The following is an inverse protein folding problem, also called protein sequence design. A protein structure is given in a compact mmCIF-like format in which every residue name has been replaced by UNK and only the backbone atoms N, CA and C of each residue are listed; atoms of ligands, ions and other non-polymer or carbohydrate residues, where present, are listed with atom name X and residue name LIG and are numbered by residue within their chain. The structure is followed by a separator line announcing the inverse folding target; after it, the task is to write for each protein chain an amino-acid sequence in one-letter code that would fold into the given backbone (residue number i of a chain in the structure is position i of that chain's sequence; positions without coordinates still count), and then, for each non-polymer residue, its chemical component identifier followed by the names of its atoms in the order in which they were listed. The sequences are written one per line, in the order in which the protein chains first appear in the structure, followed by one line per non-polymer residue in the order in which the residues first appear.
data_IF_132561673788
#
_entry.id   IF_132561673788
#
_cell.length_a   1.000
_cell.length_b   1.000
_cell.length_c   1.000
_cell.angle_alpha   90.00
_cell.angle_beta   90.00
_cell.angle_gamma   90.00
#
_symmetry.space_group_name_H-M   'P 1'
#
loop_
_entity.id
_entity.type
_entity.pdbx_description
1 polymer ?
#
# COMPACT_ATOMS: atom_id res chain seq x y z
N UNK A 1 -12.99 -8.01 -13.81
CA UNK A 1 -12.02 -8.68 -12.56
C UNK A 1 -13.58 -9.33 -11.30
N UNK A 2 -14.26 -8.12 -11.01
CA UNK A 2 -15.11 -8.91 -10.07
C UNK A 2 -15.56 -10.27 -9.76
N UNK A 3 -15.97 -10.59 -11.32
CA UNK A 3 -16.27 -12.16 -11.57
C UNK A 3 -15.31 -13.51 -11.48
N UNK A 4 -14.17 -12.62 -10.90
CA UNK A 4 -13.12 -13.44 -10.48
C UNK A 4 -12.41 -13.48 -9.27
N UNK A 5 -13.35 -12.73 -8.20
CA UNK A 5 -12.89 -12.15 -7.01
C UNK A 5 -12.28 -11.14 -6.89
N UNK A 6 -11.95 -10.16 -7.67
CA UNK A 6 -10.91 -9.21 -7.41
C UNK A 6 -11.87 -8.07 -7.40
N UNK A 7 -11.81 -7.27 -6.24
CA UNK A 7 -11.87 -6.35 -6.30
C UNK A 7 -11.25 -4.96 -6.49
N UNK A 8 -11.81 -4.46 -7.30
CA UNK A 8 -11.07 -2.67 -8.08
C UNK A 8 -10.54 -1.92 -6.70
N UNK A 9 -9.40 -1.38 -6.48
CA UNK A 9 -8.83 0.26 -5.91
C UNK A 9 -9.09 0.95 -6.40
N UNK A 10 -10.15 2.26 -6.18
CA UNK A 10 -10.24 3.36 -7.15
C UNK A 10 -9.76 4.54 -6.44
N UNK A 11 -9.42 5.41 -6.97
CA UNK A 11 -9.28 6.86 -5.92
C UNK A 11 -10.12 7.52 -5.48
N UNK A 12 -9.85 7.74 -4.12
CA UNK A 12 -10.46 7.87 -3.47
C UNK A 12 -10.41 10.00 -3.15
N UNK A 13 -11.28 10.77 -2.72
CA UNK A 13 -10.95 12.10 -2.56
C UNK A 13 -10.34 12.39 -1.19
N UNK A 14 -9.17 13.01 -1.48
CA UNK A 14 -8.36 12.97 0.20
C UNK A 14 -8.34 14.38 0.43
N UNK A 15 -8.57 15.37 -0.33
CA UNK A 15 -8.35 16.87 -0.31
C UNK A 15 -7.28 16.99 -1.35
N UNK A 16 -6.88 16.25 -2.32
CA UNK A 16 -6.04 16.77 -3.22
C UNK A 16 -6.72 17.93 -4.54
N UNK A 17 -6.02 18.73 -4.60
CA UNK A 17 -6.81 19.66 -5.16
C UNK A 17 -5.85 20.91 -6.18
N UNK A 18 -6.04 21.46 -7.48
CA UNK A 18 -5.45 22.40 -8.25
C UNK A 18 -4.80 23.75 -7.19
N UNK A 19 -3.51 24.20 -7.06
CA UNK A 19 -3.21 24.87 -6.54
C UNK A 19 -3.85 26.33 -6.67
N UNK A 20 -4.35 26.46 -8.15
CA UNK A 20 -5.21 27.55 -8.60
C UNK A 20 -6.76 27.67 -7.95
N UNK A 21 -7.26 26.74 -6.67
CA UNK A 21 -8.19 26.75 -6.70
C UNK A 21 -8.55 28.04 -5.03
N UNK A 22 -7.11 28.29 -4.99
CA UNK A 22 -7.24 29.43 -3.18
C UNK A 22 -7.56 30.76 -4.54
N UNK A 23 -7.36 31.21 -5.97
CA UNK A 23 -8.36 32.17 -6.61
C UNK A 23 -9.20 32.04 -6.58
N UNK A 24 -10.37 31.29 -6.71
CA UNK A 24 -11.56 31.21 -6.96
C UNK A 24 -12.09 30.31 -5.93
N UNK A 25 -11.55 30.28 -4.32
CA UNK A 25 -12.74 29.63 -3.46
C UNK A 25 -12.09 30.67 -2.56
N UNK A 26 -12.66 30.83 -1.36
CA UNK A 26 -12.49 31.16 -0.26
C UNK A 26 -11.40 29.90 1.26
N UNK A 27 -11.93 28.79 0.24
CA UNK A 27 -11.41 27.81 1.37
C UNK A 27 -10.05 27.60 2.01
N UNK A 28 -10.02 27.24 3.14
CA UNK A 28 -8.79 26.61 2.87
C UNK A 28 -7.90 25.75 2.78
N UNK A 29 -6.94 26.34 2.19
CA UNK A 29 -5.78 25.19 1.22
C UNK A 29 -4.59 25.47 1.94
N UNK A 30 -3.97 24.00 1.99
CA UNK A 30 -2.96 23.88 2.97
C UNK A 30 -1.95 23.12 1.40
N UNK A 31 -0.75 24.17 1.03
CA UNK A 31 0.05 24.45 0.21
C UNK A 31 0.82 23.52 0.89
N UNK A 32 1.42 22.37 -0.26
CA UNK A 32 2.26 20.90 0.03
C UNK A 32 3.52 21.03 -0.55
N UNK A 33 3.84 21.94 -1.11
CA UNK A 33 5.37 22.58 -1.72
C UNK A 33 5.82 21.61 -2.61
N UNK A 34 7.54 21.40 -2.89
CA UNK A 34 7.71 20.48 -3.70
C UNK A 34 7.97 19.14 -3.84
N UNK A 35 8.06 18.07 -4.74
CA UNK A 35 8.40 16.97 -4.76
C UNK A 35 9.48 17.02 -5.82
N UNK A 36 10.80 16.76 -5.37
CA UNK A 36 11.24 17.13 -6.38
C UNK A 36 11.95 18.23 -7.16
N UNK A 37 11.52 18.56 -8.31
CA UNK A 37 11.94 19.11 -9.20
C UNK A 37 10.22 20.00 -9.53
N UNK A 38 9.56 18.91 -9.47
CA UNK A 38 7.98 19.24 -9.31
C UNK A 38 7.18 20.32 -7.95
N UNK A 39 6.39 20.72 -8.60
CA UNK A 39 5.49 21.29 -7.73
C UNK A 39 4.02 20.39 -6.91
N UNK A 40 4.29 20.08 -5.88
CA UNK A 40 3.18 19.36 -5.47
C UNK A 40 1.79 20.47 -5.73
N UNK A 41 0.23 19.19 -6.02
CA UNK A 41 -0.96 19.60 -5.82
C UNK A 41 -1.30 20.36 -4.54
N UNK A 42 -1.33 21.12 -3.88
CA UNK A 42 -2.28 21.55 -2.47
C UNK A 42 -3.26 20.80 -2.24
N UNK A 43 -3.80 20.75 -0.78
CA UNK A 43 -4.62 19.68 -0.16
C UNK A 43 -5.81 20.70 0.33
N UNK A 44 -6.81 21.04 0.15
CA UNK A 44 -7.89 21.25 0.54
C UNK A 44 -8.31 20.75 1.89
N UNK A 45 -8.67 21.85 2.96
CA UNK A 45 -8.18 21.12 4.06
C UNK A 45 -9.47 20.59 4.41
N UNK A 46 -9.54 19.22 5.03
CA UNK A 46 -10.65 18.06 5.19
C UNK A 46 -11.29 19.19 6.23
N UNK A 47 -10.92 19.72 6.85
CA UNK A 47 -11.86 20.55 8.48
C UNK A 47 -12.59 21.63 7.76
N UNK A 48 -12.50 22.18 6.29
CA UNK A 48 -13.00 22.95 5.54
C UNK A 48 -14.54 22.42 5.00
N UNK A 49 -15.43 23.55 5.32
CA UNK A 49 -16.79 23.37 4.55
C UNK A 49 -16.66 22.94 3.19
N UNK A 50 -16.03 23.65 2.74
CA UNK A 50 -15.60 23.05 1.09
C UNK A 50 -15.27 21.77 0.44
N UNK A 51 -14.47 21.13 1.57
CA UNK A 51 -14.42 19.97 1.45
C UNK A 51 -15.43 18.48 1.08
N UNK A 52 -16.23 18.68 1.84
CA UNK A 52 -17.71 17.84 1.41
C UNK A 52 -17.92 17.94 0.38
N UNK A 53 -18.27 19.30 0.00
CA UNK A 53 -19.01 19.89 -1.69
C UNK A 53 -18.03 19.36 -2.81
N UNK A 54 -16.76 19.54 -2.33
CA UNK A 54 -15.83 19.02 -4.03
C UNK A 54 -16.11 17.83 -3.65
N UNK A 55 -15.60 16.88 -2.32
CA UNK A 55 -15.66 15.22 -2.92
C UNK A 55 -17.02 14.72 -3.12
N UNK A 56 -18.18 15.88 -2.95
CA UNK A 56 -19.57 15.73 -3.32
C UNK A 56 -19.36 15.15 -4.88
N UNK A 57 -18.92 16.29 -5.57
CA UNK A 57 -18.55 16.34 -6.98
C UNK A 57 -17.76 15.06 -7.75
N UNK A 58 -16.65 14.78 -6.86
CA UNK A 58 -15.83 13.49 -7.21
C UNK A 58 -16.32 12.55 -7.00
N UNK A 59 -17.28 11.75 -5.96
CA UNK A 59 -18.00 10.74 -5.68
C UNK A 59 -19.07 10.50 -6.41
N UNK A 60 -19.89 11.73 -6.81
CA UNK A 60 -20.72 11.85 -7.90
C UNK A 60 -20.64 10.94 -9.08
N UNK A 61 -19.07 11.96 -9.62
CA UNK A 61 -18.26 11.68 -10.78
C UNK A 61 -18.52 9.77 -10.94
N UNK A 62 -17.45 9.58 -10.17
CA UNK A 62 -17.33 8.64 -10.26
C UNK A 62 -17.91 7.50 -9.68
N UNK A 63 -19.44 7.04 -9.14
CA UNK A 63 -20.80 6.86 -9.27
C UNK A 63 -21.20 6.71 -10.30
N UNK A 64 -21.11 7.98 -11.80
CA UNK A 64 -21.60 7.82 -12.99
C UNK A 64 -21.14 7.11 -13.56
N UNK A 65 -19.10 7.30 -13.57
CA UNK A 65 -17.95 6.42 -14.51
C UNK A 65 -18.49 5.02 -13.84
N UNK A 66 -18.27 4.45 -12.73
CA UNK A 66 -17.72 3.39 -12.35
C UNK A 66 -18.93 2.39 -11.39
N UNK A 67 -20.23 3.24 -11.43
CA UNK A 67 -21.08 2.57 -10.75
C UNK A 67 -21.28 2.86 -9.30
N UNK A 68 -21.70 1.76 -8.16
CA UNK A 68 -21.90 2.13 -6.50
C UNK A 68 -21.30 0.71 -6.18
N UNK A 69 -20.95 -0.01 -6.87
CA UNK A 69 -20.06 -1.06 -6.27
C UNK A 69 -18.85 -1.12 -6.44
N UNK A 70 -18.45 -0.06 -5.40
CA UNK A 70 -16.72 0.25 -5.54
C UNK A 70 -16.52 -0.13 -3.99
N UNK A 71 -15.63 -0.61 -3.50
CA UNK A 71 -15.43 -1.07 -2.20
C UNK A 71 -13.80 -0.51 -1.02
N UNK A 72 -12.84 -0.14 -2.50
CA UNK A 72 -11.93 0.36 -1.74
C UNK A 72 -11.55 1.34 -2.65
N UNK A 73 -11.20 2.63 -1.89
CA UNK A 73 -10.20 3.82 -2.45
C UNK A 73 -9.10 4.03 -1.69
N UNK A 74 -7.94 4.30 -3.18
CA UNK A 74 -6.42 4.78 -2.38
C UNK A 74 -6.81 6.08 -2.27
N UNK A 75 -5.92 6.76 -1.28
CA UNK A 75 -5.24 8.55 -1.50
C UNK A 75 -4.50 8.55 0.02
N UNK A 76 -3.58 9.09 -0.44
CA UNK A 76 -2.89 9.02 0.84
C UNK A 76 -2.33 10.48 1.17
N UNK A 77 -2.78 11.58 2.00
CA UNK A 77 -3.04 13.02 2.29
C UNK A 77 -1.32 13.00 2.90
N UNK A 78 -0.89 13.57 2.71
CA UNK A 78 0.29 14.53 3.22
C UNK A 78 1.76 13.41 2.88
N UNK A 79 1.69 12.96 1.80
CA UNK A 79 2.34 11.53 1.34
C UNK A 79 3.74 12.33 0.91
N UNK A 80 4.59 11.63 1.57
CA UNK A 80 5.95 11.35 1.32
C UNK A 80 6.40 12.74 1.46
N UNK A 81 6.33 13.58 3.11
CA UNK A 81 6.98 14.86 3.24
C UNK A 81 6.10 15.96 2.99
N UNK A 82 5.45 16.03 2.42
CA UNK A 82 4.10 16.91 2.25
C UNK A 82 3.30 17.72 3.45
N UNK A 83 3.53 18.42 3.53
CA UNK A 83 3.18 19.54 4.79
C UNK A 83 2.28 19.41 5.64
N UNK A 84 2.15 19.18 7.04
CA UNK A 84 1.12 18.96 7.95
C UNK A 84 1.19 20.28 8.87
N UNK A 85 2.16 20.98 9.15
CA UNK A 85 2.12 22.45 9.63
C UNK A 85 0.52 23.13 10.05
N UNK A 86 0.64 22.58 11.12
CA UNK A 86 -0.88 23.37 12.03
C UNK A 86 -2.39 22.28 11.57
N UNK A 87 -2.16 20.89 10.85
CA UNK A 87 -2.74 20.10 10.96
C UNK A 87 -3.51 18.91 11.93
N UNK A 88 -4.28 19.13 12.50
CA UNK A 88 -4.99 18.20 13.68
C UNK A 88 -5.16 16.88 12.71
N UNK A 89 -4.19 16.17 12.21
CA UNK A 89 -3.83 15.00 11.77
C UNK A 89 -5.13 13.60 11.86
N UNK A 90 -5.26 13.55 13.13
CA UNK A 90 -6.81 12.86 13.48
C UNK A 90 -7.97 13.46 13.21
N UNK A 91 -8.06 14.61 13.03
CA UNK A 91 -9.45 14.94 12.60
C UNK A 91 -9.48 15.29 11.08
N UNK A 92 -8.32 14.98 10.69
CA UNK A 92 -8.41 15.33 8.89
C UNK A 92 -8.61 14.23 8.33
N UNK A 93 -7.82 12.75 9.21
CA UNK A 93 -8.10 11.92 8.87
C UNK A 93 -9.75 11.34 8.97
N UNK A 94 -9.96 11.50 9.97
CA UNK A 94 -11.96 11.33 10.18
C UNK A 94 -12.63 12.18 9.35
N UNK A 95 -12.37 13.38 8.94
CA UNK A 95 -13.44 13.99 8.00
C UNK A 95 -13.19 13.24 6.77
N UNK A 96 -12.21 12.90 6.20
CA UNK A 96 -11.93 12.24 4.67
C UNK A 96 -12.56 11.23 5.21
N UNK A 97 -12.27 10.08 5.92
CA UNK A 97 -13.38 8.82 5.87
C UNK A 97 -14.33 9.04 6.33
N UNK A 98 -14.93 9.93 6.76
CA UNK A 98 -16.64 9.81 6.87
C UNK A 98 -17.11 10.53 5.75
N UNK A 99 -16.40 11.44 5.19
CA UNK A 99 -16.70 12.05 3.40
C UNK A 99 -16.85 10.79 2.69
N UNK A 100 -16.16 10.07 2.58
CA UNK A 100 -15.89 8.63 2.01
C UNK A 100 -17.29 7.48 2.14
N UNK A 101 -17.39 7.43 3.77
CA UNK A 101 -18.47 6.56 4.45
C UNK A 101 -19.94 7.13 3.67
N UNK A 102 -20.10 8.46 3.69
CA UNK A 102 -21.25 8.96 3.51
C UNK A 102 -21.49 9.02 1.79
N UNK A 103 -20.44 8.83 0.91
CA UNK A 103 -20.49 9.06 -0.38
C UNK A 103 -21.24 7.42 -0.63
N UNK A 104 -19.72 6.28 -0.06
CA UNK A 104 -19.86 5.04 -0.25
C UNK A 104 -19.97 4.20 0.96
N UNK A 105 -21.18 3.92 1.57
CA UNK A 105 -20.77 3.49 2.85
C UNK A 105 -20.32 1.94 2.47
N UNK A 106 -19.43 1.39 3.88
CA UNK A 106 -18.56 0.53 3.84
C UNK A 106 -17.59 0.26 3.09
N UNK A 107 -17.31 1.11 2.59
CA UNK A 107 -16.22 1.27 1.66
C UNK A 107 -14.80 1.09 2.88
N UNK A 108 -13.93 0.83 2.33
CA UNK A 108 -12.55 0.76 3.11
C UNK A 108 -11.64 1.89 2.21
N UNK A 109 -11.08 2.56 3.10
CA UNK A 109 -9.86 3.38 2.51
C UNK A 109 -8.67 2.71 2.81
N UNK A 110 -7.61 2.69 1.94
CA UNK A 110 -6.72 1.98 1.38
C UNK A 110 -5.33 3.70 1.91
N UNK A 111 -4.47 2.76 2.81
CA UNK A 111 -3.20 3.72 2.78
C UNK A 111 -1.85 3.10 2.91
N UNK A 112 -1.25 4.02 1.88
CA UNK A 112 0.34 3.61 1.30
C UNK A 112 0.66 3.50 2.85
N UNK A 113 1.82 2.15 3.69
CA UNK A 113 3.02 2.27 4.33
C UNK A 113 4.16 2.50 3.94
N UNK A 114 4.45 3.71 3.71
CA UNK A 114 5.71 4.23 2.82
C UNK A 114 6.17 5.29 3.86
N UNK A 115 7.96 5.50 4.01
CA UNK A 115 8.08 6.10 4.96
C UNK A 115 7.69 6.11 6.03
N UNK A 116 7.47 7.54 6.66
CA UNK A 116 6.21 7.80 7.46
C UNK A 116 4.83 7.78 7.13
N UNK A 117 4.43 7.34 5.99
CA UNK A 117 3.49 7.25 5.86
C UNK A 117 2.35 6.24 6.49
N UNK A 118 1.25 5.93 6.59
CA UNK A 118 0.23 6.96 6.75
C UNK A 118 0.65 7.90 8.35
N UNK A 119 0.98 9.17 8.03
CA UNK A 119 1.59 10.25 8.69
C UNK A 119 1.00 9.88 10.29
N UNK A 120 2.25 9.96 11.08
CA UNK A 120 1.77 9.64 13.07
C UNK A 120 0.62 10.89 13.29
N UNK A 121 -0.47 9.64 14.03
CA UNK A 121 -1.39 10.60 14.43
C UNK A 121 -2.68 10.61 13.36
N UNK A 122 -2.82 10.51 12.15
CA UNK A 122 -3.45 10.12 11.11
C UNK A 122 -4.87 9.24 11.38
N UNK A 123 -4.05 8.00 11.76
CA UNK A 123 -4.65 6.40 12.10
C UNK A 123 -5.30 7.01 13.67
N UNK A 124 -5.40 7.70 13.93
CA UNK A 124 -5.65 7.77 15.47
C UNK A 124 -7.59 7.98 15.85
N UNK A 125 -8.40 8.80 15.12
CA UNK A 125 -9.22 8.74 15.19
C UNK A 125 -10.14 8.06 13.68
N UNK A 126 -9.48 7.22 13.62
CA UNK A 126 -9.91 6.79 12.22
C UNK A 126 -11.12 5.51 12.67
N UNK A 127 -12.06 5.36 11.86
CA UNK A 127 -12.56 3.99 12.13
C UNK A 127 -11.71 2.72 11.50
N UNK A 128 -11.21 1.48 12.36
CA UNK A 128 -10.43 0.58 12.33
C UNK A 128 -11.11 -0.56 11.05
N UNK A 129 -12.17 -0.80 11.49
CA UNK A 129 -13.32 -1.17 10.21
C UNK A 129 -13.14 -1.19 8.66
N UNK A 130 -12.53 0.07 8.64
CA UNK A 130 -13.09 1.33 7.08
C UNK A 130 -11.58 1.66 6.68
N UNK A 131 -10.52 0.86 6.95
CA UNK A 131 -9.20 1.19 6.77
C UNK A 131 -8.42 0.49 7.10
N UNK A 132 -7.67 0.15 5.53
CA UNK A 132 -6.15 -0.71 5.90
C UNK A 132 -5.28 0.08 5.61
N UNK A 133 -3.99 -0.28 6.38
CA UNK A 133 -2.68 0.16 5.90
C UNK A 133 -2.07 -1.18 4.75
N UNK A 134 -1.46 -0.80 3.49
CA UNK A 134 -0.90 -1.60 2.87
C UNK A 134 0.93 -1.01 2.74
N UNK A 135 1.61 -1.99 3.76
CA UNK A 135 2.91 -1.76 3.75
C UNK A 135 3.87 -1.85 2.83
N UNK A 136 4.17 -0.96 2.10
CA UNK A 136 5.05 -0.92 0.89
C UNK A 136 6.44 -1.49 0.55
N UNK A 137 7.23 -1.30 1.21
CA UNK A 137 8.03 -1.78 1.41
C UNK A 137 8.76 -2.95 2.87
N UNK A 138 8.34 -3.82 3.16
CA UNK A 138 8.56 -4.72 4.27
C UNK A 138 9.22 -5.56 4.32
N UNK A 139 10.17 -5.48 2.91
CA UNK A 139 11.25 -6.49 3.02
C UNK A 139 12.29 -5.49 3.65
N UNK A 140 12.39 -4.11 3.97
CA UNK A 140 13.59 -3.39 3.76
C UNK A 140 12.84 -2.71 5.37
N UNK A 141 11.97 -2.80 5.91
CA UNK A 141 11.42 -2.02 6.93
C UNK A 141 10.57 -2.74 7.77
N UNK A 142 10.55 -2.67 9.08
CA UNK A 142 9.69 -3.44 9.88
C UNK A 142 8.30 -2.72 10.43
N UNK A 143 8.02 -1.33 9.54
CA UNK A 143 6.79 -0.45 10.25
C UNK A 143 5.67 -1.47 10.83
N UNK A 144 5.09 -2.29 10.31
CA UNK A 144 4.16 -3.12 11.43
C UNK A 144 4.46 -3.37 12.64
N UNK A 145 5.50 -3.68 12.97
CA UNK A 145 6.34 -4.05 14.28
C UNK A 145 6.36 -2.91 15.01
N UNK A 146 7.35 -1.70 14.32
CA UNK A 146 7.75 -0.43 15.18
C UNK A 146 6.09 0.41 15.59
N UNK A 147 5.39 0.13 14.92
CA UNK A 147 3.92 1.35 14.96
C UNK A 147 2.71 0.25 15.30
N UNK A 148 3.76 -0.64 15.88
CA UNK A 148 2.61 -1.78 16.92
C UNK A 148 1.08 -2.48 16.06
N UNK A 149 1.56 -2.91 14.82
CA UNK A 149 0.41 -2.87 14.01
C UNK A 149 -0.38 -1.68 13.32
N UNK A 150 0.62 -1.16 12.90
CA UNK A 150 0.03 0.26 12.45
C UNK A 150 -1.12 0.89 13.24
N UNK A 151 -1.07 0.86 15.15
CA UNK A 151 -1.42 1.76 15.56
C UNK A 151 -3.14 0.57 16.11
N UNK A 152 -2.80 -0.90 15.52
CA UNK A 152 -4.16 -1.70 15.83
C UNK A 152 -5.06 -1.64 14.42
N UNK A 153 -4.34 -0.89 13.32
CA UNK A 153 -5.11 -0.97 11.82
C UNK A 153 -4.85 -1.87 11.56
N UNK A 154 -5.59 -2.49 10.69
CA UNK A 154 -5.45 -3.83 9.51
C UNK A 154 -4.82 -3.25 8.32
N UNK A 155 -3.59 -4.72 8.31
CA UNK A 155 -2.89 -4.35 7.29
C UNK A 155 -2.15 -5.13 6.47
N UNK A 156 -2.06 -4.48 5.26
CA UNK A 156 -0.91 -6.27 4.13
C UNK A 156 0.59 -6.20 4.55
N UNK A 157 1.35 -6.73 4.91
CA UNK A 157 2.30 -7.20 4.21
C UNK A 157 2.50 -6.51 2.43
N UNK A 158 3.67 -5.82 2.39
CA UNK A 158 3.43 -5.76 0.94
C UNK A 158 4.86 -5.73 0.21
N UNK A 159 5.38 -5.24 -0.75
CA UNK A 159 6.77 -4.71 -1.24
C UNK A 159 6.37 -4.07 -2.43
N UNK A 160 7.26 -3.11 -2.70
CA UNK A 160 7.50 -2.50 -4.16
C UNK A 160 8.78 -3.14 -4.48
N UNK A 161 9.38 -3.81 -5.05
CA UNK A 161 10.53 -4.81 -5.60
C UNK A 161 10.82 -4.07 -6.72
N UNK A 162 10.19 -3.36 -8.18
CA UNK A 162 10.46 -2.62 -9.07
C UNK A 162 9.72 -1.48 -9.62
N UNK A 163 10.79 -0.73 -8.87
CA UNK A 163 10.53 0.92 -9.06
C UNK A 163 11.25 2.03 -9.73
N UNK A 164 11.20 2.95 -10.27
CA UNK A 164 11.97 3.83 -10.65
C UNK A 164 13.17 3.26 -10.96
N UNK A 165 14.07 2.93 -11.65
CA UNK A 165 15.47 2.78 -12.56
C UNK A 165 15.61 1.18 -11.63
N UNK A 166 14.74 0.30 -11.10
CA UNK A 166 15.27 -0.93 -10.40
C UNK A 166 14.43 -1.52 -11.46
N UNK A 167 14.34 -1.86 -12.54
CA UNK A 167 13.33 -2.68 -13.71
C UNK A 167 14.17 -4.25 -13.41
N UNK A 168 15.73 -4.38 -12.83
CA UNK A 168 16.16 -5.76 -12.95
C UNK A 168 16.22 -6.87 -12.23
N UNK A 169 16.45 -7.18 -12.40
CA UNK A 169 16.00 -9.18 -11.58
C UNK A 169 16.79 -8.35 -9.91
N UNK A 170 15.53 -8.73 -9.27
CA UNK A 170 15.85 -8.10 -7.46
C UNK A 170 14.57 -8.79 -7.04
N UNK A 171 15.38 -9.08 -5.48
CA UNK A 171 14.46 -9.61 -4.51
C UNK A 171 15.21 -9.96 -3.28
N UNK A 172 14.58 -10.14 -2.23
CA UNK A 172 14.88 -11.03 -0.76
C UNK A 172 14.36 -11.93 -0.75
N UNK A 173 14.32 -13.08 -1.35
CA UNK A 173 13.16 -14.33 -1.12
C UNK A 173 13.60 -14.58 0.15
N UNK A 174 14.72 -14.76 0.54
CA UNK A 174 14.77 -15.49 2.52
C UNK A 174 13.89 -14.20 3.31
N UNK A 175 14.35 -13.12 2.74
CA UNK A 175 13.52 -11.82 3.95
C UNK A 175 12.56 -11.69 3.85
N UNK A 176 11.44 -12.49 2.16
CA UNK A 176 9.93 -12.70 2.18
C UNK A 176 9.68 -13.64 3.13
N UNK A 177 10.12 -14.43 3.23
CA UNK A 177 9.69 -16.12 3.76
C UNK A 177 9.55 -15.77 5.42
N UNK A 178 11.00 -15.24 6.11
CA UNK A 178 11.24 -14.55 7.34
C UNK A 178 10.24 -13.64 7.92
N UNK A 179 10.03 -12.22 6.93
CA UNK A 179 9.11 -11.27 7.36
C UNK A 179 7.67 -11.47 7.36
N UNK A 180 7.00 -12.28 6.49
CA UNK A 180 5.92 -12.62 5.87
C UNK A 180 5.36 -13.38 7.86
N UNK A 181 6.25 -14.96 7.40
CA UNK A 181 6.39 -15.50 8.60
C UNK A 181 5.79 -15.26 10.09
N UNK A 182 7.21 -14.08 10.34
CA UNK A 182 7.35 -13.23 11.89
C UNK A 182 5.89 -12.26 11.91
N UNK A 183 5.53 -11.51 10.84
CA UNK A 183 4.54 -11.05 11.39
C UNK A 183 3.11 -11.63 11.18
N UNK A 184 3.05 -12.21 10.63
CA UNK A 184 1.64 -13.62 10.63
C UNK A 184 1.90 -14.54 12.14
N UNK A 185 2.66 -14.49 12.64
CA UNK A 185 3.18 -15.16 14.27
C UNK A 185 3.33 -13.99 15.37
N UNK A 186 3.25 -13.30 15.32
CA UNK A 186 3.26 -11.85 15.65
C UNK A 186 2.31 -11.60 17.09
N UNK A 187 2.23 -10.70 18.00
CA UNK A 187 1.47 -10.37 18.72
C UNK A 187 0.64 -9.70 17.46
N UNK A 188 0.52 -9.00 16.89
CA UNK A 188 -0.03 -8.15 15.83
C UNK A 188 -0.59 -9.08 14.70
N UNK A 189 -0.82 -10.10 14.23
CA UNK A 189 -0.98 -11.04 13.48
C UNK A 189 -2.37 -10.84 13.31
N UNK A 190 -3.34 -10.67 14.42
CA UNK A 190 -4.56 -10.46 13.75
C UNK A 190 -4.98 -9.08 13.51
N UNK A 191 -3.73 -8.31 13.22
CA UNK A 191 -4.13 -7.33 12.70
C UNK A 191 -3.70 -7.49 10.63
N UNK A 192 -2.99 -8.19 11.01
CA UNK A 192 -2.21 -8.38 9.38
C UNK A 192 -3.58 -8.98 8.58
N UNK A 193 -3.88 -8.80 6.98
CA UNK A 193 -5.07 -9.22 6.12
C UNK A 193 -4.59 -10.19 5.07
N UNK A 194 -3.31 -9.91 5.19
CA UNK A 194 -2.38 -10.93 3.69
C UNK A 194 -1.20 -10.04 3.30
N UNK A 195 -0.86 -10.61 2.27
CA UNK A 195 -0.02 -9.92 1.83
C UNK A 195 -0.22 -9.37 0.68
N UNK A 196 0.65 -8.68 -0.30
CA UNK A 196 0.65 -7.44 -1.25
C UNK A 196 1.88 -7.50 -2.16
N UNK A 197 1.68 -6.88 -3.46
CA UNK A 197 2.93 -6.52 -4.48
C UNK A 197 2.71 -5.29 -5.07
N UNK A 198 2.82 -4.02 -5.05
CA UNK A 198 2.70 -2.87 -5.64
C UNK A 198 4.11 -3.05 -6.96
N UNK A 199 3.97 -3.46 -8.06
CA UNK A 199 5.19 -3.01 -9.10
C UNK A 199 4.59 -2.34 -10.05
N UNK A 200 5.66 -1.11 -9.56
CA UNK A 200 5.25 0.12 -10.71
C UNK A 200 5.93 0.15 -11.92
N UNK A 201 6.89 -1.40 -11.92
CA UNK A 201 7.57 -1.20 -13.36
C UNK A 201 7.08 -2.25 -14.19
N UNK A 202 6.84 -2.41 -15.29
CA UNK A 202 6.54 -3.59 -16.45
C UNK A 202 7.35 -4.86 -16.43
N UNK A 203 8.66 -4.80 -15.98
CA UNK A 203 9.13 -5.54 -15.79
C UNK A 203 9.46 -6.01 -14.83
N UNK A 204 8.67 -7.68 -14.67
CA UNK A 204 8.73 -8.23 -13.16
C UNK A 204 9.60 -9.18 -13.30
N UNK A 205 9.72 -9.65 -11.76
CA UNK A 205 10.81 -10.83 -11.79
C UNK A 205 9.85 -12.35 -11.19
N UNK A 206 9.00 -13.09 -11.95
CA UNK A 206 8.37 -13.85 -11.26
C UNK A 206 8.56 -14.42 -10.11
N UNK A 207 9.72 -15.41 -9.72
CA UNK A 207 10.05 -16.16 -8.68
C UNK A 207 10.45 -15.06 -7.57
N UNK A 208 9.92 -13.59 -7.34
CA UNK A 208 9.70 -13.16 -6.32
C UNK A 208 8.30 -12.98 -5.92
N UNK A 209 7.53 -12.79 -7.14
CA UNK A 209 5.65 -12.88 -7.20
C UNK A 209 5.70 -14.21 -6.58
N UNK A 210 6.01 -15.07 -6.93
CA UNK A 210 5.27 -16.54 -7.13
C UNK A 210 5.52 -16.87 -5.92
N UNK A 211 7.00 -16.64 -5.08
CA UNK A 211 6.88 -16.90 -3.12
C UNK A 211 5.89 -15.92 -2.58
N UNK A 212 6.17 -15.11 -2.62
CA UNK A 212 5.03 -13.63 -1.86
C UNK A 212 3.97 -14.27 -1.89
N UNK A 213 3.69 -14.49 -3.24
CA UNK A 213 2.35 -14.60 -3.04
C UNK A 213 1.43 -16.25 -2.96
N UNK A 214 2.86 -17.08 -2.66
CA UNK A 214 1.92 -18.09 -2.15
C UNK A 214 2.49 -18.34 -0.38
N UNK A 215 3.37 -17.25 0.07
CA UNK A 215 3.58 -17.63 1.65
C UNK A 215 2.32 -17.23 2.43
N UNK A 216 1.29 -16.71 1.98
CA UNK A 216 -0.43 -16.94 2.91
C UNK A 216 -0.76 -17.93 3.21
N UNK A 217 -0.45 -19.36 1.65
CA UNK A 217 -1.34 -20.56 2.61
C UNK A 217 -0.14 -21.55 3.21
N UNK A 218 0.96 -20.92 3.86
CA UNK A 218 2.54 -21.54 4.72
C UNK A 218 1.52 -21.19 5.95
N UNK A 219 1.33 -22.51 6.90
CA UNK A 219 1.44 -21.76 8.13
C UNK A 219 2.70 -22.25 8.04
N UNK A 220 3.82 -23.19 8.06
CA UNK A 220 5.25 -22.83 8.97
C UNK A 220 6.26 -22.05 7.96
N UNK A 221 7.23 -21.71 8.44
CA UNK A 221 8.58 -21.06 7.78
C UNK A 221 8.76 -21.63 6.68
N UNK A 222 8.66 -20.87 5.53
CA UNK A 222 9.54 -21.66 4.12
C UNK A 222 10.73 -21.81 3.92
N UNK A 223 10.77 -22.97 3.60
CA UNK A 223 12.09 -23.22 3.52
C UNK A 223 12.76 -22.68 2.06
N UNK A 224 13.48 -21.94 1.91
CA UNK A 224 13.51 -20.86 0.24
C UNK A 224 14.50 -21.87 -0.77
N UNK A 225 15.60 -22.34 -0.17
CA UNK A 225 16.39 -23.69 -1.14
C UNK A 225 15.05 -24.56 -1.45
N UNK A 226 14.35 -25.48 -0.63
CA UNK A 226 13.32 -26.30 -1.10
C UNK A 226 12.45 -25.77 -2.13
N UNK A 227 11.70 -24.34 -1.60
CA UNK A 227 10.90 -24.31 -2.32
C UNK A 227 11.20 -23.86 -3.49
N UNK A 228 12.71 -23.17 -4.05
CA UNK A 228 13.48 -23.03 -5.48
C UNK A 228 13.42 -24.55 -6.04
N UNK A 229 13.68 -25.46 -5.32
CA UNK A 229 13.71 -26.81 -6.31
C UNK A 229 12.40 -26.67 -6.89
N UNK A 230 11.13 -26.88 -5.67
CA UNK A 230 9.82 -27.15 -6.45
C UNK A 230 9.44 -25.83 -7.53
N UNK A 231 10.02 -24.94 -7.28
CA UNK A 231 9.84 -23.78 -8.60
C UNK A 231 9.94 -24.25 -9.77
N UNK A 232 11.60 -24.42 -9.83
CA UNK A 232 12.17 -24.20 -10.74
C UNK A 232 11.73 -26.11 -11.74
N UNK A 233 11.52 -27.30 -10.95
CA UNK A 233 11.07 -28.21 -11.14
C UNK A 233 9.79 -27.67 -12.61
N UNK A 234 8.38 -27.22 -11.58
CA UNK A 234 7.23 -26.58 -11.90
C UNK A 234 7.17 -25.62 -13.06
N UNK A 235 8.48 -25.14 -13.60
CA UNK A 235 8.48 -23.97 -14.40
C UNK A 235 9.62 -24.46 -15.31
N UNK A 236 10.55 -25.39 -15.55
CA UNK A 236 11.27 -25.65 -16.34
C UNK A 236 11.21 -27.37 -17.20
N UNK A 237 9.84 -28.12 -16.33
CA UNK A 237 10.16 -29.28 -15.72
C UNK A 237 10.74 -30.58 -15.25
N UNK A 238 11.91 -30.46 -14.77
CA UNK A 238 12.90 -31.03 -14.47
C UNK A 238 14.51 -30.22 -13.81
N UNK A 239 14.58 -30.54 -12.70
CA UNK A 239 15.99 -29.73 -11.77
C UNK A 239 17.45 -30.64 -12.48
N UNK A 240 18.11 -30.31 -12.94
CA UNK A 240 20.10 -30.67 -12.90
C UNK A 240 20.33 -30.23 -11.96
N UNK A 241 21.65 -30.63 -11.98
CA UNK A 241 22.40 -29.88 -10.37
C UNK A 241 23.23 -28.77 -11.20
N UNK A 242 23.29 -27.78 -12.43
CA UNK A 242 23.60 -27.21 -12.80
C UNK A 242 22.56 -26.05 -12.44
N UNK A 243 21.31 -26.44 -12.71
CA UNK A 243 20.49 -25.25 -12.70
C UNK A 243 20.20 -25.39 -11.32
N UNK A 244 20.27 -25.96 -10.43
CA UNK A 244 20.29 -26.20 -8.66
C UNK A 244 21.83 -25.12 -8.47
N UNK A 245 22.77 -25.37 -8.83
CA UNK A 245 24.13 -24.64 -8.49
C UNK A 245 23.73 -23.15 -8.91
N UNK A 246 23.45 -23.08 -10.01
CA UNK A 246 22.73 -21.58 -10.87
C UNK A 246 21.78 -20.90 -9.89
N UNK A 247 20.63 -21.59 -9.03
CA UNK A 247 19.60 -20.70 -8.57
C UNK A 247 20.61 -20.70 -7.03
N UNK A 248 21.14 -21.70 -6.58
CA UNK A 248 22.45 -21.43 -5.06
C UNK A 248 22.93 -20.09 -5.43
N UNK A 249 23.73 -19.77 -6.72
CA UNK A 249 24.18 -18.99 -6.50
C UNK A 249 23.76 -17.37 -6.71
N UNK A 250 22.47 -17.60 -7.21
CA UNK A 250 21.49 -16.76 -7.59
C UNK A 250 20.84 -16.02 -5.89
N UNK A 251 20.81 -17.15 -4.97
CA UNK A 251 20.12 -17.01 -3.84
C UNK A 251 21.32 -16.18 -2.76
N UNK A 252 22.06 -16.36 -3.11
CA UNK A 252 23.44 -15.66 -2.28
C UNK A 252 24.00 -14.84 -2.64
N UNK A 253 23.63 -14.05 -3.95
CA UNK A 253 23.74 -13.07 -4.69
C UNK A 253 22.66 -11.83 -4.87
N UNK A 254 21.90 -11.75 -5.97
CA UNK A 254 20.66 -11.01 -6.79
C UNK A 254 19.72 -11.15 -5.86
N UNK A 255 19.62 -12.68 -5.41
CA UNK A 255 18.39 -12.57 -3.67
C UNK A 255 18.86 -12.76 -2.59
N UNK A 256 19.88 -12.16 -2.03
CA UNK A 256 20.28 -12.30 -1.15
C UNK A 256 19.30 -11.26 -0.06
N UNK A 257 19.43 -11.20 1.32
CA UNK A 257 19.20 -10.14 1.76
C UNK A 257 19.89 -8.96 2.23
#
# INVERSE_FOLDING_TARGET
MKSLGIEPLMPGFYGMVPSNLKNKSKAHIIPQGTWGAFTRPDILDPMDPEFDRVAAIFYDETRRLYGSDIRFFSGDPFHEGGATDGVALGDAGRAIQKTMQKHFPGSIWVLQGWQDNPKPGLLEKLDKRYVLVQELFGENTNNWETRKGYEGTPFIWATVTNFGERPGINGKLQRFADEVYRASNSEYAKYMKGVGILPEGINNNPVTYELLLELVWHKDRVDVDQWIESYVTARYGRITDEIRTAWKMMLKSIYSS
#
